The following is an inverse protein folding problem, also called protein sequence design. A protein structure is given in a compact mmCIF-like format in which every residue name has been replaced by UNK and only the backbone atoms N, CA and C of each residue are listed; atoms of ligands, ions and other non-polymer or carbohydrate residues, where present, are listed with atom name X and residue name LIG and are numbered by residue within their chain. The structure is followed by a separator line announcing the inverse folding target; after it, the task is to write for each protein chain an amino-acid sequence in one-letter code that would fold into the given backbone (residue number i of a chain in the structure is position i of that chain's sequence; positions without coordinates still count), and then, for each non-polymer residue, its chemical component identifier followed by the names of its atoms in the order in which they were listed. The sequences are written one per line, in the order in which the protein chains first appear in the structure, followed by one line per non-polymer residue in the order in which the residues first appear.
data_IF_691888087520
#
_entry.id   IF_691888087520
#
_cell.length_a   1.000
_cell.length_b   1.000
_cell.length_c   1.000
_cell.angle_alpha   90.00
_cell.angle_beta   90.00
_cell.angle_gamma   90.00
#
_symmetry.space_group_name_H-M   'P 1'
#
loop_
_entity.id
_entity.type
_entity.pdbx_description
1 polymer ?
2 non-polymer ?
3 water ?
#
# COMPACT_ATOMS: atom_id res chain seq x y z
N UNK A 12 -10.35 13.26 16.89
CA UNK A 12 -10.59 14.69 16.90
C UNK A 12 -9.53 15.45 16.07
N UNK A 13 -9.40 16.75 16.32
CA UNK A 13 -8.52 17.60 15.55
C UNK A 13 -7.71 18.49 16.50
N UNK A 14 -6.57 18.98 16.00
CA UNK A 14 -5.69 19.80 16.82
C UNK A 14 -4.75 19.03 17.73
N UNK A 15 -4.57 17.74 17.49
CA UNK A 15 -3.67 16.91 18.30
C UNK A 15 -2.90 15.96 17.41
N UNK A 16 -1.62 15.79 17.73
CA UNK A 16 -0.79 14.72 17.17
C UNK A 16 -0.56 13.68 18.25
N UNK A 17 -0.90 12.44 17.94
CA UNK A 17 -0.63 11.28 18.80
C UNK A 17 0.47 10.48 18.12
N UNK A 18 1.67 10.46 18.71
CA UNK A 18 2.79 9.72 18.16
C UNK A 18 3.35 8.81 19.23
N UNK A 19 3.10 7.51 19.11
CA UNK A 19 3.62 6.55 20.06
C UNK A 19 2.90 6.55 21.38
N UNK A 20 1.59 6.81 21.37
CA UNK A 20 0.83 6.89 22.59
C UNK A 20 0.91 8.20 23.34
N UNK A 21 1.88 9.06 23.01
CA UNK A 21 1.94 10.40 23.59
C UNK A 21 1.12 11.35 22.74
N UNK A 22 0.18 12.04 23.38
CA UNK A 22 -0.74 12.96 22.71
C UNK A 22 -0.25 14.39 22.89
N UNK A 23 -0.11 15.11 21.78
CA UNK A 23 0.50 16.44 21.77
C UNK A 23 -0.49 17.43 21.20
N UNK A 24 -0.78 18.50 21.92
CA UNK A 24 -1.64 19.53 21.42
C UNK A 24 -0.83 20.18 20.32
N UNK A 25 -1.42 20.42 19.17
CA UNK A 25 -0.66 20.99 18.10
C UNK A 25 -1.46 21.77 17.11
N UNK A 26 -0.76 22.64 16.42
CA UNK A 26 -1.32 23.48 15.40
C UNK A 26 -0.39 23.42 14.21
N UNK A 27 -0.85 23.89 13.07
CA UNK A 27 -0.07 23.78 11.87
C UNK A 27 1.29 24.46 11.93
N UNK A 28 1.40 25.59 12.61
CA UNK A 28 2.68 26.26 12.74
C UNK A 28 3.73 25.42 13.44
N UNK A 29 3.32 24.45 14.26
CA UNK A 29 4.26 23.58 14.93
C UNK A 29 4.94 22.61 13.97
N UNK A 30 4.64 22.69 12.68
CA UNK A 30 5.15 21.75 11.70
C UNK A 30 6.07 22.48 10.73
N UNK A 31 7.26 21.96 10.55
CA UNK A 31 8.19 22.52 9.58
C UNK A 31 8.06 21.74 8.27
N UNK A 32 7.88 22.46 7.16
CA UNK A 32 7.70 21.81 5.87
C UNK A 32 9.07 21.43 5.31
N UNK A 33 9.32 20.12 5.15
CA UNK A 33 10.61 19.66 4.63
C UNK A 33 10.54 19.30 3.16
N UNK A 34 9.43 19.58 2.49
CA UNK A 34 9.38 19.35 1.06
C UNK A 34 8.32 18.36 0.62
N UNK A 35 7.95 18.40 -0.65
CA UNK A 35 6.96 17.51 -1.20
C UNK A 35 7.54 16.13 -1.37
N UNK A 36 6.74 15.10 -1.19
CA UNK A 36 7.29 13.77 -1.30
C UNK A 36 7.25 13.11 -2.67
N UNK A 37 6.26 13.43 -3.49
CA UNK A 37 6.12 12.83 -4.80
C UNK A 37 5.24 13.64 -5.72
N UNK A 38 5.19 13.28 -6.98
CA UNK A 38 4.40 14.02 -7.97
C UNK A 38 2.92 13.64 -8.10
N UNK A 39 2.48 12.65 -7.35
CA UNK A 39 1.08 12.25 -7.41
C UNK A 39 0.92 10.79 -7.07
N UNK A 42 -2.41 15.05 -5.99
CA UNK A 42 -2.51 15.69 -4.68
C UNK A 42 -1.18 16.21 -4.18
N UNK A 43 -1.11 16.53 -2.88
CA UNK A 43 0.09 17.07 -2.26
C UNK A 43 0.30 16.40 -0.90
N UNK A 44 1.37 15.60 -0.79
CA UNK A 44 1.82 15.01 0.48
C UNK A 44 3.21 15.56 0.81
N UNK A 45 3.31 16.23 1.96
CA UNK A 45 4.52 16.87 2.44
C UNK A 45 5.20 16.01 3.50
N UNK A 46 6.52 16.06 3.55
CA UNK A 46 7.27 15.58 4.71
C UNK A 46 7.39 16.75 5.68
N UNK A 47 6.98 16.55 6.94
CA UNK A 47 7.06 17.66 7.89
C UNK A 47 7.66 17.21 9.22
N UNK A 48 8.27 18.15 9.93
CA UNK A 48 8.88 17.87 11.24
C UNK A 48 8.04 18.55 12.32
N UNK A 49 7.65 17.78 13.33
CA UNK A 49 6.97 18.34 14.50
C UNK A 49 8.04 18.98 15.37
N UNK A 50 8.07 20.32 15.41
CA UNK A 50 9.18 21.00 16.08
C UNK A 50 9.23 20.70 17.57
N UNK A 51 8.11 20.31 18.18
CA UNK A 51 8.11 20.15 19.63
C UNK A 51 8.89 18.92 20.04
N UNK A 52 8.98 17.91 19.19
CA UNK A 52 9.63 16.63 19.53
C UNK A 52 10.74 16.24 18.58
N UNK A 53 10.74 16.71 17.35
CA UNK A 53 11.67 16.25 16.34
C UNK A 53 11.13 15.12 15.48
N UNK A 54 9.94 14.60 15.78
CA UNK A 54 9.36 13.58 14.93
C UNK A 54 9.11 14.14 13.53
N UNK A 55 9.22 13.26 12.54
CA UNK A 55 8.98 13.62 11.14
C UNK A 55 7.80 12.78 10.66
N UNK A 56 6.86 13.41 9.96
CA UNK A 56 5.59 12.79 9.57
C UNK A 56 5.32 13.12 8.11
N UNK A 57 4.41 12.37 7.50
CA UNK A 57 3.82 12.69 6.19
C UNK A 57 2.51 13.43 6.41
N UNK A 58 2.28 14.51 5.65
CA UNK A 58 1.11 15.38 5.85
C UNK A 58 0.44 15.59 4.51
N UNK A 59 -0.82 15.13 4.36
CA UNK A 59 -1.63 15.44 3.19
C UNK A 59 -2.38 16.75 3.39
N UNK A 60 -2.34 17.63 2.39
CA UNK A 60 -2.97 18.93 2.46
C UNK A 60 -4.16 18.96 1.53
N UNK A 61 -5.34 19.26 2.07
CA UNK A 61 -6.56 19.41 1.28
C UNK A 61 -7.00 20.87 1.32
N UNK A 62 -6.89 21.56 0.18
CA UNK A 62 -7.21 22.98 0.13
C UNK A 62 -8.71 23.20 0.05
N UNK A 63 -9.21 24.20 0.78
CA UNK A 63 -10.64 24.51 0.74
C UNK A 63 -11.07 24.88 -0.68
N UNK A 64 -10.19 25.53 -1.42
CA UNK A 64 -10.43 25.98 -2.78
C UNK A 64 -10.34 24.86 -3.82
N UNK A 65 -10.02 23.64 -3.43
CA UNK A 65 -9.93 22.57 -4.39
C UNK A 65 -11.28 22.18 -4.97
N UNK A 66 -11.25 21.12 -5.78
CA UNK A 66 -12.49 20.65 -6.38
C UNK A 66 -13.44 20.17 -5.29
N UNK A 67 -14.67 20.68 -5.31
CA UNK A 67 -15.62 20.42 -4.24
C UNK A 67 -15.92 18.93 -4.11
N UNK A 68 -16.28 18.28 -5.22
CA UNK A 68 -16.59 16.86 -5.18
C UNK A 68 -15.38 16.03 -4.80
N UNK A 69 -14.18 16.44 -5.22
CA UNK A 69 -12.97 15.67 -4.92
C UNK A 69 -12.59 15.81 -3.45
N UNK A 70 -12.89 16.95 -2.84
CA UNK A 70 -12.67 17.09 -1.41
C UNK A 70 -13.61 16.19 -0.62
N UNK A 71 -14.87 16.03 -1.07
CA UNK A 71 -15.76 15.08 -0.40
C UNK A 71 -15.21 13.67 -0.46
N UNK A 72 -14.50 13.32 -1.54
CA UNK A 72 -13.95 11.97 -1.63
C UNK A 72 -12.78 11.77 -0.68
N UNK A 73 -11.93 12.79 -0.51
CA UNK A 73 -10.83 12.69 0.45
C UNK A 73 -11.37 12.51 1.85
N UNK A 74 -12.41 13.26 2.21
CA UNK A 74 -12.95 13.19 3.55
C UNK A 74 -13.59 11.83 3.83
N UNK A 75 -14.16 11.18 2.80
CA UNK A 75 -14.73 9.86 3.03
C UNK A 75 -13.64 8.82 3.23
N UNK A 76 -12.53 8.95 2.50
CA UNK A 76 -11.39 8.09 2.75
C UNK A 76 -10.84 8.31 4.14
N UNK A 77 -10.66 9.57 4.53
CA UNK A 77 -10.15 9.88 5.86
C UNK A 77 -11.00 9.20 6.93
N UNK A 78 -12.33 9.19 6.74
CA UNK A 78 -13.22 8.49 7.65
C UNK A 78 -12.79 7.04 7.85
N UNK A 79 -12.49 6.33 6.76
CA UNK A 79 -12.04 4.94 6.88
C UNK A 79 -10.69 4.90 7.61
N UNK A 80 -9.75 5.72 7.16
CA UNK A 80 -8.42 5.74 7.77
C UNK A 80 -8.51 5.94 9.28
N UNK A 81 -9.32 6.91 9.70
CA UNK A 81 -9.48 7.17 11.14
C UNK A 81 -10.04 5.98 11.88
N UNK A 82 -10.94 5.23 11.25
CA UNK A 82 -11.53 4.06 11.91
C UNK A 82 -10.64 2.82 11.81
N UNK A 83 -9.45 2.92 11.21
CA UNK A 83 -8.62 1.75 10.93
C UNK A 83 -7.44 1.65 11.87
N UNK A 84 -7.55 2.21 13.08
CA UNK A 84 -6.44 2.20 14.03
C UNK A 84 -6.09 0.81 14.52
N UNK A 85 -7.03 -0.14 14.49
CA UNK A 85 -6.73 -1.50 14.93
C UNK A 85 -6.25 -2.40 13.80
N UNK A 86 -5.84 -1.85 12.64
CA UNK A 86 -5.24 -2.69 11.61
C UNK A 86 -3.75 -2.41 11.48
N UNK A 87 -2.87 -3.36 11.83
CA UNK A 87 -1.42 -3.11 11.70
C UNK A 87 -0.91 -3.02 10.27
N UNK A 88 -1.77 -3.21 9.27
CA UNK A 88 -1.32 -3.27 7.88
C UNK A 88 -1.83 -2.09 7.06
N UNK A 89 -2.37 -1.07 7.73
CA UNK A 89 -2.83 0.15 7.07
C UNK A 89 -2.08 1.34 7.66
N UNK A 90 -1.67 2.25 6.79
CA UNK A 90 -0.90 3.40 7.25
C UNK A 90 -1.78 4.22 8.19
N UNK A 91 -1.23 4.55 9.36
CA UNK A 91 -2.00 5.16 10.44
C UNK A 91 -2.01 6.68 10.37
N UNK A 92 -3.13 7.28 10.79
CA UNK A 92 -3.27 8.72 10.89
C UNK A 92 -2.99 9.17 12.32
N UNK A 93 -2.12 10.18 12.46
CA UNK A 93 -1.70 10.66 13.78
C UNK A 93 -2.52 11.85 14.25
N UNK A 94 -3.28 12.47 13.35
CA UNK A 94 -4.09 13.60 13.71
C UNK A 94 -4.44 14.42 12.48
N UNK A 95 -5.27 15.43 12.71
CA UNK A 95 -5.65 16.37 11.65
C UNK A 95 -5.54 17.79 12.17
N UNK A 96 -5.39 18.72 11.24
CA UNK A 96 -5.42 20.16 11.50
C UNK A 96 -6.39 20.83 10.55
N UNK A 97 -7.33 21.60 11.08
CA UNK A 97 -8.31 22.30 10.25
C UNK A 97 -8.06 23.79 10.40
N UNK A 98 -7.78 24.47 9.30
CA UNK A 98 -7.65 25.92 9.31
C UNK A 98 -8.75 26.52 8.44
N UNK A 99 -8.74 27.85 8.34
CA UNK A 99 -9.73 28.52 7.52
C UNK A 99 -9.64 28.15 6.04
N UNK A 100 -8.48 27.72 5.56
CA UNK A 100 -8.31 27.46 4.14
C UNK A 100 -7.86 26.05 3.83
N UNK A 101 -7.61 25.22 4.83
CA UNK A 101 -7.04 23.91 4.54
C UNK A 101 -7.44 22.92 5.60
N UNK A 102 -7.29 21.65 5.24
CA UNK A 102 -7.26 20.53 6.17
C UNK A 102 -5.94 19.81 5.97
N UNK A 103 -5.21 19.59 7.07
CA UNK A 103 -3.96 18.84 7.01
C UNK A 103 -4.14 17.51 7.73
N UNK A 104 -3.73 16.43 7.07
CA UNK A 104 -3.91 15.08 7.58
C UNK A 104 -2.54 14.51 7.84
N UNK A 105 -2.22 14.23 9.10
CA UNK A 105 -0.91 13.75 9.51
C UNK A 105 -0.88 12.22 9.54
N UNK A 106 0.04 11.63 8.79
CA UNK A 106 0.15 10.19 8.64
C UNK A 106 1.54 9.76 9.09
N UNK A 107 1.67 8.52 9.56
CA UNK A 107 3.00 8.01 9.87
C UNK A 107 3.85 8.01 8.62
N UNK A 108 5.11 8.40 8.78
CA UNK A 108 6.05 8.47 7.66
C UNK A 108 6.60 7.10 7.36
N UNK A 109 6.32 6.59 6.18
CA UNK A 109 6.88 5.31 5.75
C UNK A 109 8.12 5.58 4.91
N UNK A 110 8.87 4.56 4.55
CA UNK A 110 10.04 4.81 3.76
C UNK A 110 9.83 5.07 2.29
N UNK A 111 9.19 4.14 1.60
CA UNK A 111 8.91 4.25 0.17
C UNK A 111 7.95 3.17 -0.24
N UNK A 112 7.58 3.16 -1.50
CA UNK A 112 6.61 2.20 -1.98
C UNK A 112 7.30 1.11 -2.78
N UNK A 113 6.58 0.00 -2.93
CA UNK A 113 7.11 -1.16 -3.66
C UNK A 113 7.51 -0.80 -5.08
N UNK A 114 6.81 0.13 -5.72
CA UNK A 114 7.17 0.52 -7.08
C UNK A 114 8.59 1.09 -7.13
N UNK A 115 8.95 1.92 -6.15
CA UNK A 115 10.27 2.53 -6.09
C UNK A 115 11.35 1.53 -5.67
N UNK A 116 11.02 0.61 -4.75
CA UNK A 116 11.94 -0.47 -4.41
C UNK A 116 12.27 -1.31 -5.66
N UNK A 117 11.24 -1.65 -6.43
CA UNK A 117 11.46 -2.35 -7.70
C UNK A 117 12.39 -1.56 -8.61
N UNK A 118 12.16 -0.24 -8.70
CA UNK A 118 13.01 0.59 -9.56
C UNK A 118 14.45 0.62 -9.06
N UNK A 119 14.67 0.69 -7.74
CA UNK A 119 16.04 0.76 -7.25
C UNK A 119 16.74 -0.59 -7.30
N UNK A 120 15.98 -1.68 -7.12
CA UNK A 120 16.53 -3.02 -7.21
C UNK A 120 17.02 -3.33 -8.63
N UNK A 121 16.34 -2.78 -9.63
CA UNK A 121 16.56 -3.08 -11.06
C UNK A 121 16.49 -4.58 -11.35
N UNK A 122 15.60 -5.26 -10.65
CA UNK A 122 15.37 -6.67 -10.91
C UNK A 122 14.30 -7.26 -10.02
N UNK A 123 14.12 -8.58 -10.11
CA UNK A 123 13.13 -9.27 -9.27
C UNK A 123 13.31 -9.01 -7.78
N UNK A 124 12.19 -8.84 -7.08
CA UNK A 124 12.19 -8.80 -5.62
C UNK A 124 12.04 -10.22 -5.10
N UNK A 125 12.77 -10.62 -4.04
CA UNK A 125 12.79 -12.03 -3.65
C UNK A 125 11.46 -12.52 -3.09
N UNK A 126 11.18 -13.81 -3.32
CA UNK A 126 9.93 -14.40 -2.87
C UNK A 126 9.71 -14.19 -1.37
N UNK A 127 10.78 -14.25 -0.56
CA UNK A 127 10.58 -14.13 0.89
C UNK A 127 10.05 -12.75 1.26
N UNK A 128 10.50 -11.73 0.55
CA UNK A 128 9.95 -10.38 0.78
C UNK A 128 8.50 -10.32 0.31
N UNK A 129 8.23 -10.84 -0.90
CA UNK A 129 6.87 -10.83 -1.41
C UNK A 129 5.93 -11.68 -0.57
N UNK A 130 6.46 -12.71 0.11
CA UNK A 130 5.63 -13.46 1.03
C UNK A 130 5.15 -12.63 2.20
N UNK A 131 6.04 -11.88 2.84
CA UNK A 131 5.61 -11.01 3.92
C UNK A 131 4.66 -9.93 3.40
N UNK A 132 4.92 -9.44 2.20
CA UNK A 132 4.07 -8.42 1.60
C UNK A 132 2.67 -8.96 1.32
N UNK A 133 2.59 -10.19 0.82
CA UNK A 133 1.29 -10.78 0.55
C UNK A 133 0.48 -10.93 1.84
N UNK A 134 1.12 -11.37 2.93
CA UNK A 134 0.38 -11.53 4.19
C UNK A 134 -0.19 -10.19 4.65
N UNK A 135 0.63 -9.14 4.59
CA UNK A 135 0.20 -7.81 5.00
C UNK A 135 -0.97 -7.31 4.16
N UNK A 136 -0.86 -7.42 2.84
CA UNK A 136 -1.84 -6.85 1.93
C UNK A 136 -3.16 -7.61 2.04
N UNK A 137 -3.10 -8.95 2.02
CA UNK A 137 -4.34 -9.72 2.12
C UNK A 137 -5.04 -9.40 3.43
N UNK A 138 -4.27 -9.31 4.53
CA UNK A 138 -4.91 -9.03 5.82
C UNK A 138 -5.48 -7.61 5.85
N UNK A 139 -4.81 -6.67 5.18
CA UNK A 139 -5.35 -5.31 5.06
C UNK A 139 -6.65 -5.31 4.28
N UNK A 140 -6.69 -6.02 3.15
CA UNK A 140 -7.90 -6.04 2.32
C UNK A 140 -9.06 -6.70 3.04
N UNK A 141 -8.78 -7.81 3.73
CA UNK A 141 -9.84 -8.51 4.44
C UNK A 141 -10.40 -7.64 5.56
N UNK A 142 -9.51 -6.97 6.30
CA UNK A 142 -9.93 -6.02 7.33
C UNK A 142 -10.89 -4.97 6.75
N UNK A 143 -10.47 -4.31 5.66
CA UNK A 143 -11.31 -3.28 5.05
C UNK A 143 -12.67 -3.84 4.64
N UNK A 144 -12.70 -5.07 4.13
CA UNK A 144 -14.00 -5.66 3.77
C UNK A 144 -14.78 -6.04 5.02
N UNK A 145 -14.18 -6.80 5.93
CA UNK A 145 -14.94 -7.37 7.03
C UNK A 145 -15.41 -6.30 8.02
N UNK A 146 -14.58 -5.28 8.26
CA UNK A 146 -14.87 -4.29 9.29
C UNK A 146 -15.52 -3.02 8.75
N UNK A 147 -15.34 -2.68 7.48
CA UNK A 147 -15.87 -1.41 6.98
C UNK A 147 -16.67 -1.49 5.69
N UNK A 148 -16.84 -2.69 5.11
CA UNK A 148 -17.51 -2.76 3.82
C UNK A 148 -16.77 -2.07 2.69
N UNK A 149 -15.46 -1.95 2.83
CA UNK A 149 -14.67 -1.29 1.83
C UNK A 149 -14.04 -2.30 0.93
N UNK A 150 -14.24 -2.14 -0.37
CA UNK A 150 -13.67 -3.05 -1.32
C UNK A 150 -12.69 -2.31 -2.19
N UNK A 151 -11.41 -2.53 -1.95
CA UNK A 151 -10.38 -1.87 -2.70
C UNK A 151 -10.00 -2.83 -3.79
N UNK A 152 -10.00 -2.36 -5.02
CA UNK A 152 -9.78 -3.28 -6.12
C UNK A 152 -8.48 -3.03 -6.88
N UNK A 153 -7.71 -1.99 -6.53
CA UNK A 153 -6.48 -1.69 -7.29
C UNK A 153 -5.29 -1.55 -6.32
N UNK A 154 -4.97 -2.66 -5.67
CA UNK A 154 -3.66 -2.81 -5.08
C UNK A 154 -2.63 -2.71 -6.19
N UNK A 155 -1.66 -1.83 -6.04
CA UNK A 155 -0.59 -1.81 -7.03
C UNK A 155 0.70 -1.49 -6.29
N UNK A 156 1.86 -1.74 -6.93
CA UNK A 156 3.11 -1.50 -6.21
C UNK A 156 3.23 -0.09 -5.65
N UNK A 157 2.59 0.93 -6.26
CA UNK A 157 2.69 2.27 -5.72
C UNK A 157 1.83 2.47 -4.46
N UNK A 158 0.89 1.57 -4.19
CA UNK A 158 0.00 1.61 -3.01
C UNK A 158 0.53 0.86 -1.80
N UNK A 159 1.62 0.12 -1.97
CA UNK A 159 2.16 -0.72 -0.91
C UNK A 159 3.39 -0.01 -0.34
N UNK A 160 3.34 0.40 0.92
CA UNK A 160 4.45 1.12 1.53
C UNK A 160 5.26 0.23 2.46
N UNK A 161 6.55 0.50 2.55
CA UNK A 161 7.46 -0.20 3.44
C UNK A 161 8.31 0.82 4.17
N UNK A 162 8.88 0.42 5.31
CA UNK A 162 9.82 1.30 6.00
C UNK A 162 11.05 0.53 6.44
N UNK A 163 12.00 1.28 6.99
CA UNK A 163 13.27 0.67 7.38
C UNK A 163 13.12 -0.16 8.64
N UNK A 164 11.97 -0.12 9.31
CA UNK A 164 11.68 -1.06 10.38
C UNK A 164 11.03 -2.34 9.85
N UNK A 165 10.92 -2.49 8.54
CA UNK A 165 10.38 -3.71 8.00
C UNK A 165 8.87 -3.78 7.95
N UNK A 166 8.17 -2.72 8.30
CA UNK A 166 6.71 -2.72 8.21
C UNK A 166 6.27 -2.62 6.76
N UNK A 167 5.11 -3.23 6.47
CA UNK A 167 4.49 -3.20 5.16
C UNK A 167 3.02 -2.81 5.39
N UNK A 168 2.58 -1.75 4.73
CA UNK A 168 1.23 -1.24 4.96
C UNK A 168 0.64 -0.73 3.66
N UNK A 169 -0.70 -0.77 3.59
CA UNK A 169 -1.45 -0.26 2.45
C UNK A 169 -1.83 1.20 2.68
N UNK A 170 -1.85 1.97 1.61
CA UNK A 170 -2.34 3.33 1.66
C UNK A 170 -3.13 3.62 0.38
N UNK A 171 -3.81 4.77 0.34
CA UNK A 171 -4.57 5.19 -0.82
C UNK A 171 -5.54 4.13 -1.35
N UNK A 172 -6.38 3.60 -0.48
CA UNK A 172 -7.32 2.56 -0.87
C UNK A 172 -8.78 2.94 -1.06
N UNK A 173 -9.14 4.20 -0.87
CA UNK A 173 -10.51 4.68 -1.00
C UNK A 173 -10.86 5.20 -2.38
N UNK A 174 -11.80 6.15 -2.42
CA UNK A 174 -12.40 6.62 -3.65
C UNK A 174 -11.89 7.99 -4.09
N UNK A 212 -11.92 -10.56 -3.87
CA UNK A 212 -12.82 -10.56 -5.04
C UNK A 212 -12.14 -9.81 -6.19
N UNK A 213 -12.78 -8.74 -6.68
CA UNK A 213 -12.11 -7.87 -7.65
C UNK A 213 -10.76 -7.43 -7.13
N UNK A 214 -10.65 -7.29 -5.81
CA UNK A 214 -9.37 -6.95 -5.17
C UNK A 214 -8.28 -7.95 -5.53
N UNK A 215 -8.61 -9.25 -5.53
CA UNK A 215 -7.55 -10.26 -5.55
C UNK A 215 -6.81 -10.30 -6.89
N UNK A 216 -7.43 -9.86 -7.97
CA UNK A 216 -6.76 -9.82 -9.27
C UNK A 216 -5.58 -8.85 -9.26
N UNK A 217 -5.79 -7.63 -8.75
CA UNK A 217 -4.72 -6.65 -8.75
C UNK A 217 -3.57 -7.08 -7.86
N UNK A 218 -3.86 -7.74 -6.73
CA UNK A 218 -2.76 -8.32 -5.95
C UNK A 218 -1.99 -9.34 -6.77
N UNK A 219 -2.69 -10.22 -7.48
CA UNK A 219 -1.99 -11.16 -8.37
C UNK A 219 -1.06 -10.46 -9.35
N UNK A 220 -1.55 -9.42 -10.02
CA UNK A 220 -0.75 -8.74 -11.04
C UNK A 220 0.44 -8.03 -10.40
N UNK A 221 0.23 -7.40 -9.24
CA UNK A 221 1.33 -6.76 -8.53
C UNK A 221 2.42 -7.76 -8.18
N UNK A 222 2.00 -8.95 -7.70
CA UNK A 222 2.98 -9.97 -7.31
C UNK A 222 3.80 -10.43 -8.51
N UNK A 223 3.14 -10.68 -9.65
CA UNK A 223 3.88 -11.08 -10.84
C UNK A 223 4.87 -10.00 -11.25
N UNK A 224 4.41 -8.74 -11.28
CA UNK A 224 5.28 -7.62 -11.63
C UNK A 224 6.48 -7.53 -10.71
N UNK A 225 6.26 -7.66 -9.42
CA UNK A 225 7.37 -7.49 -8.50
C UNK A 225 8.30 -8.71 -8.50
N UNK A 226 7.72 -9.90 -8.68
CA UNK A 226 8.52 -11.12 -8.67
C UNK A 226 9.40 -11.25 -9.92
N UNK A 227 8.91 -10.79 -11.07
CA UNK A 227 9.67 -10.90 -12.31
C UNK A 227 10.43 -9.64 -12.65
N UNK A 228 10.11 -8.52 -12.00
CA UNK A 228 10.68 -7.25 -12.43
C UNK A 228 10.04 -6.68 -13.67
N UNK A 229 8.99 -7.30 -14.20
CA UNK A 229 8.37 -6.89 -15.45
C UNK A 229 6.86 -6.80 -15.28
N UNK A 230 6.31 -5.62 -15.51
CA UNK A 230 4.86 -5.44 -15.51
C UNK A 230 4.24 -6.28 -16.64
N UNK A 231 3.27 -7.14 -16.35
CA UNK A 231 2.72 -8.02 -17.40
C UNK A 231 2.10 -7.27 -18.56
N UNK A 232 1.67 -6.03 -18.38
CA UNK A 232 1.00 -5.31 -19.46
C UNK A 232 1.81 -4.10 -19.94
N UNK A 233 3.14 -4.19 -19.84
CA UNK A 233 3.98 -3.06 -20.17
C UNK A 233 3.84 -2.63 -21.62
N UNK A 234 3.56 -3.57 -22.53
CA UNK A 234 3.53 -3.28 -23.96
C UNK A 234 2.20 -2.71 -24.45
N UNK A 235 1.25 -2.46 -23.55
CA UNK A 235 -0.03 -1.88 -23.91
C UNK A 235 0.08 -0.36 -23.90
N UNK A 236 -0.49 0.26 -24.93
CA UNK A 236 -0.40 1.71 -25.10
C UNK A 236 -1.65 2.45 -24.65
N UNK A 237 -2.75 1.74 -24.34
CA UNK A 237 -3.97 2.35 -23.83
C UNK A 237 -4.56 1.47 -22.74
N UNK A 238 -5.41 2.07 -21.90
CA UNK A 238 -6.08 1.31 -20.85
C UNK A 238 -7.04 0.29 -21.44
N UNK A 239 -7.72 0.64 -22.54
CA UNK A 239 -8.62 -0.33 -23.17
C UNK A 239 -7.85 -1.53 -23.68
N UNK A 240 -6.62 -1.31 -24.17
CA UNK A 240 -5.82 -2.43 -24.64
C UNK A 240 -5.55 -3.41 -23.51
N UNK A 241 -5.27 -2.89 -22.31
CA UNK A 241 -5.07 -3.76 -21.16
C UNK A 241 -6.32 -4.58 -20.88
N UNK A 242 -7.48 -3.91 -20.90
CA UNK A 242 -8.73 -4.62 -20.68
C UNK A 242 -8.92 -5.74 -21.69
N UNK A 243 -8.63 -5.49 -22.95
CA UNK A 243 -8.79 -6.54 -23.93
C UNK A 243 -7.89 -7.72 -23.64
N UNK A 244 -6.66 -7.44 -23.25
CA UNK A 244 -5.72 -8.48 -22.94
C UNK A 244 -6.14 -9.31 -21.75
N UNK A 245 -6.68 -8.65 -20.75
CA UNK A 245 -7.14 -9.35 -19.58
C UNK A 245 -8.25 -10.31 -19.93
N UNK A 246 -9.14 -9.91 -20.80
CA UNK A 246 -10.28 -10.74 -21.17
C UNK A 246 -9.93 -11.78 -22.23
N UNK A 247 -9.04 -11.46 -23.18
CA UNK A 247 -8.77 -12.37 -24.28
C UNK A 247 -7.62 -13.35 -24.00
N UNK A 248 -6.66 -12.99 -23.17
CA UNK A 248 -5.51 -13.84 -22.96
C UNK A 248 -5.63 -14.66 -21.68
N UNK A 249 -4.81 -15.70 -21.59
CA UNK A 249 -4.70 -16.44 -20.35
C UNK A 249 -4.04 -15.57 -19.27
N UNK A 250 -4.34 -15.83 -18.00
CA UNK A 250 -3.74 -15.02 -16.94
C UNK A 250 -2.24 -15.07 -16.99
N UNK A 251 -1.58 -13.98 -16.61
CA UNK A 251 -0.11 -13.99 -16.55
C UNK A 251 0.47 -14.68 -15.31
N UNK A 252 0.77 -15.97 -15.40
CA UNK A 252 1.26 -16.68 -14.23
C UNK A 252 2.77 -16.46 -14.02
N UNK A 253 3.25 -16.83 -12.82
CA UNK A 253 4.67 -16.76 -12.52
C UNK A 253 5.45 -17.75 -13.38
N UNK A 254 6.64 -17.38 -13.86
CA UNK A 254 7.46 -18.34 -14.61
C UNK A 254 7.92 -19.49 -13.73
N UNK A 255 8.29 -20.59 -14.39
CA UNK A 255 8.68 -21.80 -13.72
C UNK A 255 10.17 -22.05 -13.60
N UNK A 256 11.01 -21.12 -14.07
CA UNK A 256 12.45 -21.32 -14.10
C UNK A 256 13.18 -20.31 -13.22
N UNK A 257 12.50 -19.77 -12.20
CA UNK A 257 13.07 -18.75 -11.33
C UNK A 257 13.14 -19.19 -9.87
N UNK A 258 12.96 -20.49 -9.61
CA UNK A 258 13.06 -21.03 -8.28
C UNK A 258 11.87 -20.82 -7.38
N UNK A 259 10.78 -20.21 -7.86
CA UNK A 259 9.62 -19.94 -7.01
C UNK A 259 9.05 -21.21 -6.41
N UNK A 260 8.57 -21.12 -5.16
CA UNK A 260 7.99 -22.31 -4.54
C UNK A 260 6.66 -22.66 -5.20
N UNK A 261 6.27 -23.92 -5.08
CA UNK A 261 4.96 -24.30 -5.57
C UNK A 261 3.86 -23.51 -4.91
N UNK A 262 4.06 -23.18 -3.62
CA UNK A 262 3.08 -22.39 -2.88
C UNK A 262 2.89 -21.01 -3.50
N UNK A 263 4.00 -20.33 -3.80
CA UNK A 263 3.91 -19.00 -4.40
C UNK A 263 3.17 -19.08 -5.75
N UNK A 264 3.51 -20.07 -6.57
CA UNK A 264 2.87 -20.19 -7.89
C UNK A 264 1.37 -20.47 -7.73
N UNK A 265 1.02 -21.33 -6.78
CA UNK A 265 -0.39 -21.64 -6.53
C UNK A 265 -1.14 -20.41 -6.06
N UNK A 266 -0.55 -19.62 -5.17
CA UNK A 266 -1.23 -18.44 -4.67
C UNK A 266 -1.54 -17.46 -5.80
N UNK A 267 -0.53 -17.18 -6.65
CA UNK A 267 -0.75 -16.27 -7.78
C UNK A 267 -1.78 -16.83 -8.75
N UNK A 268 -1.69 -18.14 -9.05
CA UNK A 268 -2.69 -18.73 -9.92
C UNK A 268 -4.10 -18.56 -9.33
N UNK A 269 -4.24 -18.69 -8.01
CA UNK A 269 -5.54 -18.47 -7.39
C UNK A 269 -6.00 -17.02 -7.50
N UNK A 270 -5.11 -16.07 -7.33
CA UNK A 270 -5.47 -14.68 -7.46
C UNK A 270 -5.88 -14.33 -8.86
N UNK A 271 -5.30 -15.00 -9.83
CA UNK A 271 -5.55 -14.66 -11.22
C UNK A 271 -6.64 -15.44 -11.89
N UNK A 272 -7.61 -15.89 -11.13
CA UNK A 272 -8.73 -16.60 -11.68
C UNK A 272 -9.60 -15.62 -12.46
N UNK A 273 -9.82 -15.87 -13.74
CA UNK A 273 -10.58 -14.96 -14.59
C UNK A 273 -12.06 -14.95 -14.24
N UNK A 274 -12.65 -16.12 -14.02
CA UNK A 274 -14.07 -16.20 -13.69
C UNK A 274 -14.29 -15.77 -12.25
N UNK A 275 -14.89 -14.60 -12.04
CA UNK A 275 -15.00 -14.08 -10.68
C UNK A 275 -15.89 -14.95 -9.79
N UNK A 276 -16.62 -15.90 -10.35
CA UNK A 276 -17.41 -16.81 -9.53
C UNK A 276 -16.57 -17.93 -8.95
N UNK A 277 -15.41 -18.16 -9.52
CA UNK A 277 -14.51 -19.18 -9.04
C UNK A 277 -13.43 -18.56 -8.17
N UNK A 278 -13.39 -17.24 -8.09
CA UNK A 278 -12.45 -16.55 -7.24
C UNK A 278 -12.87 -16.87 -5.85
N UNK A 279 -11.93 -17.18 -4.99
CA UNK A 279 -12.35 -17.62 -3.67
C UNK A 279 -12.70 -16.54 -2.69
N UNK A 280 -13.23 -16.95 -1.53
CA UNK A 280 -13.53 -16.03 -0.44
C UNK A 280 -12.24 -15.63 0.26
N UNK A 281 -12.35 -14.63 1.14
CA UNK A 281 -11.18 -14.18 1.89
C UNK A 281 -10.78 -15.20 2.95
N UNK A 282 -11.76 -15.80 3.62
CA UNK A 282 -11.42 -16.79 4.64
C UNK A 282 -10.78 -18.03 4.02
N UNK A 283 -10.89 -18.22 2.71
CA UNK A 283 -10.20 -19.31 2.05
C UNK A 283 -8.80 -18.90 1.64
N UNK A 284 -8.67 -17.69 1.08
CA UNK A 284 -7.36 -17.18 0.71
C UNK A 284 -6.43 -17.14 1.93
N UNK A 285 -6.96 -16.75 3.09
CA UNK A 285 -6.15 -16.66 4.31
C UNK A 285 -5.68 -18.02 4.82
N UNK A 286 -6.22 -19.11 4.30
CA UNK A 286 -5.75 -20.44 4.66
C UNK A 286 -4.74 -21.00 3.67
N UNK A 287 -4.41 -20.25 2.63
CA UNK A 287 -3.51 -20.76 1.61
C UNK A 287 -2.14 -21.05 2.21
N UNK A 288 -1.51 -22.13 1.75
CA UNK A 288 -0.22 -22.52 2.32
C UNK A 288 0.83 -21.41 2.17
N UNK A 289 0.74 -20.60 1.12
CA UNK A 289 1.68 -19.48 0.96
C UNK A 289 1.52 -18.47 2.10
N UNK A 290 0.27 -18.16 2.47
CA UNK A 290 0.03 -17.24 3.59
C UNK A 290 0.48 -17.87 4.90
N UNK A 291 0.06 -19.11 5.14
CA UNK A 291 0.40 -19.76 6.41
C UNK A 291 1.91 -19.79 6.62
N UNK A 292 2.68 -20.05 5.56
CA UNK A 292 4.13 -20.07 5.69
C UNK A 292 4.67 -18.71 6.13
N UNK A 293 4.23 -17.64 5.47
CA UNK A 293 4.83 -16.34 5.75
C UNK A 293 4.18 -15.62 6.92
N UNK A 294 3.12 -16.18 7.50
CA UNK A 294 2.63 -15.68 8.77
C UNK A 294 3.63 -15.92 9.89
N UNK A 295 4.36 -17.04 9.83
CA UNK A 295 5.24 -17.47 10.92
C UNK A 295 6.72 -17.43 10.58
N UNK A 296 7.07 -17.40 9.30
CA UNK A 296 8.49 -17.45 8.94
C UNK A 296 9.15 -16.12 9.24
N UNK A 297 10.30 -16.17 9.92
CA UNK A 297 11.04 -14.95 10.19
C UNK A 297 11.77 -14.51 8.93
N UNK A 298 11.43 -13.32 8.45
CA UNK A 298 12.05 -12.72 7.28
C UNK A 298 12.52 -11.34 7.70
N UNK A 299 13.79 -11.03 7.45
CA UNK A 299 14.34 -9.73 7.86
C UNK A 299 14.07 -8.73 6.74
N UNK A 300 12.84 -8.20 6.74
CA UNK A 300 12.47 -7.23 5.72
C UNK A 300 13.21 -5.92 5.94
N UNK A 301 13.35 -5.51 7.21
CA UNK A 301 14.07 -4.28 7.57
C UNK A 301 15.45 -4.21 6.93
N UNK A 302 16.28 -5.24 7.12
CA UNK A 302 17.64 -5.21 6.58
C UNK A 302 17.61 -5.25 5.06
N UNK A 303 16.71 -6.04 4.48
CA UNK A 303 16.59 -6.06 3.03
C UNK A 303 16.24 -4.67 2.51
N UNK A 304 15.29 -4.00 3.16
CA UNK A 304 14.90 -2.65 2.79
C UNK A 304 16.10 -1.70 2.83
N UNK A 305 16.86 -1.71 3.93
CA UNK A 305 17.99 -0.80 4.06
C UNK A 305 19.04 -1.06 2.97
N UNK A 306 19.27 -2.33 2.65
CA UNK A 306 20.24 -2.70 1.62
C UNK A 306 19.82 -2.17 0.25
N UNK A 307 18.55 -2.33 -0.10
CA UNK A 307 18.06 -1.84 -1.38
C UNK A 307 18.15 -0.32 -1.44
N UNK A 308 17.69 0.36 -0.38
CA UNK A 308 17.66 1.82 -0.41
C UNK A 308 19.06 2.40 -0.52
N UNK A 309 20.07 1.65 -0.07
CA UNK A 309 21.45 2.12 -0.17
C UNK A 309 22.04 1.94 -1.57
N UNK A 310 21.26 1.41 -2.52
CA UNK A 310 21.72 1.32 -3.90
C UNK A 310 21.47 2.65 -4.64
N UNK A 311 22.22 2.86 -5.72
CA UNK A 311 22.26 4.11 -6.47
C UNK A 311 21.55 4.00 -7.82
N UNK A 312 21.25 5.16 -8.40
CA UNK A 312 20.55 5.17 -9.70
C UNK A 312 21.00 6.34 -10.55
X LIG B 1 3.74 7.93 3.72
X LIG B 1 3.28 8.20 2.40
X LIG B 1 4.24 8.34 1.40
X LIG B 1 4.23 8.82 -1.06
X LIG B 1 3.93 10.23 -1.41
X LIG B 1 4.40 10.59 -2.76
X LIG B 1 3.86 9.59 -3.79
X LIG B 1 5.24 7.43 -4.20
X LIG B 1 5.67 6.03 -3.76
X LIG B 1 5.55 5.06 -4.92
X LIG B 1 3.69 7.84 -2.09
X LIG B 1 2.02 8.40 1.73
X LIG B 1 0.62 8.35 2.32
X LIG B 1 -0.59 8.60 1.64
X LIG B 1 -2.97 8.61 2.33
X LIG B 1 -3.36 10.01 2.83
X LIG B 1 -4.87 10.18 2.91
X LIG B 1 -5.50 10.27 4.15
X LIG B 1 -6.88 10.44 4.20
X LIG B 1 -7.61 10.53 3.02
X LIG B 1 -6.97 10.43 1.79
X LIG B 1 -5.61 10.26 1.72
X LIG B 1 5.96 7.95 2.96
X LIG B 1 2.81 7.76 4.81
X LIG B 1 3.59 8.58 0.26
X LIG B 1 4.29 8.22 -3.41
X LIG B 1 2.26 8.63 0.45
X LIG B 1 -1.55 8.45 2.54
X LIG B 1 -1.00 8.13 3.75
X LIG B 1 0.35 8.07 3.59
X LIG B 1 5.57 8.20 1.71
X LIG B 1 5.05 7.83 3.94
X LIG B 1 5.66 7.88 -5.22
#
# INVERSE_FOLDING_TARGET
MGHHHHHHSAKQTGYLTIGGQRYQAEINDLENLGEMGSGTCGQVWKMRFRKTGHVIAVKQMRRSGNKEENKRILMDLDVVLKSHDCPYIVQCFGTFITNTDVFIAMELMGTCAEKLKKRMQGPIPERILGKMTVAIVKALYYLKEKHGVIHRDVKPSNILLDERGQIKLCDFGISGRLVDSKAKTRSAGCAAYMAPERIDPPDPTKPDYDIRADVWSLGISLVELATGQFPYKNCKTDFEVLTKVLQEEPPLLPGHMGFSGDFQSFVKDCLTKDHRKRPKYNKLLEHSFIKRYETLEVDVASWFKDVMAKTESPRTSG
2GI C02 C03 C04 C06 C07 C08 C09 C11 C12 C13 C15 C17 C18 C19 C21 C22 C23 C24 C25 C26 C27 C28 C32 N01 N05 N10 N16 N20 N29 N30 N31 N33 O14
#
